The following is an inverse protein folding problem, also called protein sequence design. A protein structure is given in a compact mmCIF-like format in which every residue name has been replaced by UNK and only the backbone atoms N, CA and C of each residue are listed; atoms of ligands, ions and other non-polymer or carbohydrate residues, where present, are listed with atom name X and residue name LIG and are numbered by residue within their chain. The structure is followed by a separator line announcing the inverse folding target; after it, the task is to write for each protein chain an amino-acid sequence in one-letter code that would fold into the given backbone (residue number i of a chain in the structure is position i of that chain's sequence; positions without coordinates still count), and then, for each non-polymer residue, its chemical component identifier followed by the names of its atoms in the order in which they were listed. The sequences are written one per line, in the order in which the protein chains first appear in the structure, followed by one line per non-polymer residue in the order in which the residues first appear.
data_IF_284327157480
#
_entry.id   IF_284327157480
#
_cell.length_a   1.000
_cell.length_b   1.000
_cell.length_c   1.000
_cell.angle_alpha   90.00
_cell.angle_beta   90.00
_cell.angle_gamma   90.00
#
_symmetry.space_group_name_H-M   'P 1'
#
loop_
_entity.id
_entity.type
_entity.pdbx_description
1 polymer ?
#
# COMPACT_ATOMS: atom_id res chain seq x y z
N UNK A 1 19.13 -65.58 -16.32
CA UNK A 1 17.86 -64.61 -16.27
C UNK A 1 18.22 -63.42 -15.73
N UNK A 2 18.36 -62.99 -14.31
CA UNK A 2 18.51 -61.63 -14.50
C UNK A 2 19.81 -60.50 -15.11
N UNK A 3 20.26 -61.37 -15.76
CA UNK A 3 21.34 -60.74 -17.07
C UNK A 3 20.46 -59.96 -18.00
N UNK A 4 19.71 -60.37 -18.55
CA UNK A 4 18.87 -60.82 -20.03
C UNK A 4 17.60 -59.37 -19.46
N UNK A 5 17.21 -59.72 -18.61
CA UNK A 5 16.27 -58.72 -18.37
C UNK A 5 16.80 -57.26 -17.58
N UNK A 6 17.87 -57.53 -17.14
CA UNK A 6 18.63 -56.19 -16.82
C UNK A 6 19.23 -55.48 -18.67
N UNK A 7 19.87 -56.36 -19.75
CA UNK A 7 19.90 -55.95 -21.12
C UNK A 7 18.54 -55.60 -21.52
N UNK A 8 17.68 -55.96 -21.40
CA UNK A 8 16.03 -55.33 -22.35
C UNK A 8 15.96 -54.02 -21.07
N UNK A 9 15.66 -54.32 -19.67
CA UNK A 9 15.62 -52.96 -18.89
C UNK A 9 16.12 -51.63 -19.66
N UNK A 10 17.66 -51.98 -19.97
CA UNK A 10 18.54 -50.87 -20.36
C UNK A 10 18.49 -50.50 -21.77
N UNK A 11 17.89 -51.36 -22.70
CA UNK A 11 17.20 -51.08 -23.88
C UNK A 11 16.15 -50.35 -23.66
N UNK A 12 15.26 -50.29 -23.20
CA UNK A 12 13.60 -49.82 -23.27
C UNK A 12 14.08 -48.19 -22.52
N UNK A 13 14.83 -48.02 -21.38
CA UNK A 13 15.16 -46.89 -20.93
C UNK A 13 15.92 -46.05 -22.16
N UNK A 14 16.88 -47.11 -23.27
CA UNK A 14 17.49 -46.11 -24.30
C UNK A 14 16.57 -45.38 -25.06
N UNK A 15 15.45 -46.41 -25.23
CA UNK A 15 14.42 -45.94 -26.35
C UNK A 15 13.40 -44.97 -25.87
N UNK A 16 13.23 -45.00 -24.39
CA UNK A 16 12.67 -43.70 -23.99
C UNK A 16 13.62 -42.27 -23.70
N UNK A 17 14.80 -42.82 -23.26
CA UNK A 17 15.18 -41.88 -23.60
C UNK A 17 15.93 -41.03 -24.60
N UNK A 18 15.84 -42.15 -26.06
CA UNK A 18 15.99 -41.40 -27.26
C UNK A 18 14.54 -41.06 -27.72
N UNK A 19 13.25 -41.01 -27.25
CA UNK A 19 12.23 -40.47 -27.56
C UNK A 19 11.81 -39.01 -27.04
N UNK A 20 12.54 -39.30 -25.88
CA UNK A 20 11.98 -38.09 -25.25
C UNK A 20 13.22 -36.78 -25.24
N UNK A 21 14.84 -36.98 -25.54
CA UNK A 21 15.05 -36.66 -26.39
C UNK A 21 14.63 -35.88 -27.73
N UNK A 22 14.07 -36.72 -28.76
CA UNK A 22 13.67 -35.94 -29.91
C UNK A 22 12.62 -35.55 -29.28
N UNK A 23 11.28 -35.68 -28.45
CA UNK A 23 10.55 -34.62 -28.79
C UNK A 23 11.10 -33.05 -28.00
N UNK A 24 11.98 -33.62 -27.09
CA UNK A 24 12.66 -32.21 -26.32
C UNK A 24 13.54 -31.05 -27.61
N UNK A 25 14.10 -32.04 -28.87
CA UNK A 25 14.70 -31.19 -29.72
C UNK A 25 13.37 -30.54 -30.35
N UNK A 26 12.16 -31.13 -30.92
CA UNK A 26 11.21 -30.28 -31.77
C UNK A 26 10.70 -29.27 -30.69
N UNK A 27 10.27 -29.30 -29.34
CA UNK A 27 9.79 -28.41 -28.53
C UNK A 27 10.74 -26.85 -28.01
N UNK A 28 12.63 -27.23 -28.61
CA UNK A 28 13.63 -26.10 -28.60
C UNK A 28 13.68 -25.78 -29.81
N UNK A 29 13.41 -26.17 -31.05
CA UNK A 29 13.03 -25.64 -32.47
C UNK A 29 12.01 -24.77 -32.66
N UNK A 30 10.61 -25.55 -32.00
CA UNK A 30 9.51 -24.90 -31.95
C UNK A 30 9.41 -23.27 -31.27
N UNK A 31 10.31 -23.07 -30.09
CA UNK A 31 10.13 -22.41 -29.66
C UNK A 31 11.31 -21.04 -30.20
N UNK A 32 12.44 -21.35 -30.52
CA UNK A 32 13.24 -21.07 -31.35
C UNK A 32 12.69 -20.43 -32.49
N UNK A 33 11.93 -20.84 -33.17
CA UNK A 33 11.44 -19.77 -34.46
C UNK A 33 10.32 -19.00 -33.77
N UNK A 34 9.98 -19.42 -32.92
CA UNK A 34 9.05 -18.12 -32.12
C UNK A 34 9.75 -17.24 -31.64
N UNK A 35 10.71 -17.44 -31.17
CA UNK A 35 11.34 -16.35 -30.07
C UNK A 35 12.99 -16.25 -30.86
N UNK A 36 12.86 -15.54 -32.46
CA UNK A 36 13.25 -15.08 -33.00
C UNK A 36 14.28 -13.93 -32.32
N UNK A 37 15.21 -13.98 -32.34
CA UNK A 37 16.71 -12.65 -31.94
C UNK A 37 16.63 -11.72 -33.18
N UNK A 38 15.56 -11.27 -33.52
CA UNK A 38 15.30 -9.75 -34.08
C UNK A 38 15.86 -8.80 -33.63
N UNK A 39 16.20 -7.93 -34.55
CA UNK A 39 16.64 -6.48 -34.03
C UNK A 39 15.31 -5.85 -33.17
N UNK A 40 14.60 -5.91 -33.73
CA UNK A 40 12.83 -5.22 -33.39
C UNK A 40 13.17 -5.82 -31.61
N UNK A 41 12.84 -7.35 -31.83
CA UNK A 41 12.71 -8.31 -30.35
C UNK A 41 13.59 -7.77 -29.41
N UNK A 42 14.74 -7.71 -29.54
CA UNK A 42 16.13 -7.20 -28.71
C UNK A 42 15.71 -5.62 -28.26
N UNK A 43 15.35 -5.26 -28.84
CA UNK A 43 15.02 -3.00 -28.76
C UNK A 43 13.55 -3.55 -27.92
N UNK A 44 12.82 -3.84 -28.42
CA UNK A 44 11.40 -4.33 -27.84
C UNK A 44 11.43 -4.62 -26.28
N UNK A 45 12.68 -6.00 -25.71
CA UNK A 45 13.12 -6.36 -24.67
C UNK A 45 13.52 -5.36 -23.38
N UNK A 46 14.48 -4.13 -24.45
CA UNK A 46 15.52 -3.38 -23.74
C UNK A 46 14.74 -2.16 -23.05
N UNK A 47 13.32 -1.82 -24.15
CA UNK A 47 12.23 -0.81 -23.66
C UNK A 47 11.48 -1.59 -22.48
N UNK A 48 11.36 -2.99 -22.69
CA UNK A 48 10.30 -2.95 -21.70
C UNK A 48 11.34 -3.42 -20.44
N UNK A 49 12.43 -3.76 -20.56
CA UNK A 49 13.18 -3.40 -18.89
C UNK A 49 13.73 -2.14 -18.47
N UNK A 50 13.62 -1.15 -19.53
CA UNK A 50 13.62 0.05 -19.10
C UNK A 50 12.22 0.88 -18.24
N UNK A 51 11.66 0.38 -19.26
CA UNK A 51 9.70 0.71 -18.54
C UNK A 51 9.61 0.28 -17.08
N UNK A 52 9.85 -0.94 -17.18
CA UNK A 52 9.87 -2.16 -15.66
C UNK A 52 10.44 -1.09 -14.75
N UNK A 53 12.00 -0.67 -14.78
CA UNK A 53 12.76 -0.06 -13.85
C UNK A 53 12.43 1.67 -13.69
N UNK A 54 11.82 2.07 -14.16
CA UNK A 54 11.32 3.34 -14.52
C UNK A 54 10.18 3.17 -13.45
N UNK A 55 9.36 2.16 -13.72
CA UNK A 55 7.74 2.23 -13.07
C UNK A 55 8.16 2.02 -11.53
N UNK A 56 8.94 0.77 -11.10
CA UNK A 56 9.87 0.32 -10.03
C UNK A 56 10.28 1.98 -8.97
N UNK A 57 10.99 2.73 -9.91
CA UNK A 57 11.65 4.16 -9.34
C UNK A 57 10.27 5.31 -9.20
N UNK A 58 9.47 4.91 -10.06
CA UNK A 58 8.20 6.26 -9.90
C UNK A 58 7.23 5.94 -8.77
N UNK A 59 7.05 4.17 -8.67
CA UNK A 59 6.44 3.64 -7.43
C UNK A 59 6.98 4.15 -5.87
N UNK A 60 8.36 3.85 -6.12
CA UNK A 60 9.25 4.28 -4.57
C UNK A 60 8.89 5.82 -4.57
N UNK A 61 8.85 6.94 -5.72
CA UNK A 61 8.62 8.37 -5.37
C UNK A 61 7.24 8.42 -5.11
N UNK A 62 6.31 7.56 -5.52
CA UNK A 62 5.25 8.16 -4.93
C UNK A 62 4.52 7.61 -4.12
N UNK A 63 5.23 6.53 -3.32
CA UNK A 63 5.03 6.36 -2.01
C UNK A 63 5.56 6.79 -1.14
N UNK A 64 6.72 7.88 -1.39
CA UNK A 64 7.32 8.93 -0.51
C UNK A 64 6.33 9.87 -0.33
N UNK A 65 5.50 10.46 -1.43
CA UNK A 65 4.41 10.90 -1.37
C UNK A 65 3.01 10.90 -0.81
N UNK A 66 3.10 9.86 -0.97
CA UNK A 66 1.95 8.85 -0.15
C UNK A 66 1.29 9.74 0.89
N UNK A 67 1.49 10.52 1.52
CA UNK A 67 0.74 11.40 2.44
C UNK A 67 0.17 12.65 1.92
N UNK A 68 0.81 12.63 0.66
CA UNK A 68 0.72 14.03 0.19
C UNK A 68 -0.97 13.56 -0.92
N UNK A 69 -1.57 12.72 -0.81
CA UNK A 69 -2.57 12.80 -1.50
C UNK A 69 -3.39 13.13 -1.51
N UNK A 70 -3.77 14.58 -2.43
CA UNK A 70 -4.54 15.53 -2.40
C UNK A 70 -6.00 15.26 -1.69
N UNK A 71 -6.36 14.54 -2.21
CA UNK A 71 -8.52 13.99 -2.24
C UNK A 71 -8.04 13.92 -0.36
N UNK A 72 -6.96 13.21 0.10
CA UNK A 72 -6.99 12.66 1.53
C UNK A 72 -6.63 14.07 2.55
N UNK A 73 -6.11 14.72 1.95
CA UNK A 73 -5.12 15.73 2.96
C UNK A 73 -6.26 16.63 2.63
N UNK A 74 -7.42 17.50 1.62
CA UNK A 74 -8.55 17.67 1.17
C UNK A 74 -9.52 17.42 2.12
N UNK A 75 -9.92 15.79 2.60
CA UNK A 75 -11.02 15.77 3.47
C UNK A 75 -10.41 16.03 4.96
N UNK A 76 -9.12 15.91 5.09
CA UNK A 76 -8.30 16.05 6.68
C UNK A 76 -8.75 17.25 7.38
N UNK A 77 -8.52 18.49 5.86
CA UNK A 77 -8.34 19.92 6.16
C UNK A 77 -10.36 19.99 7.00
N UNK A 78 -11.12 19.59 6.05
CA UNK A 78 -12.13 19.87 6.37
C UNK A 78 -13.04 18.96 7.28
N UNK A 79 -12.26 17.93 7.90
CA UNK A 79 -12.43 17.39 9.69
C UNK A 79 -11.95 18.44 10.35
N UNK A 80 -10.94 18.85 10.39
CA UNK A 80 -10.30 19.72 11.43
C UNK A 80 -10.98 21.27 11.77
N UNK A 81 -11.62 21.87 10.13
CA UNK A 81 -12.45 23.16 10.07
C UNK A 81 -13.42 22.40 10.82
N UNK A 82 -14.43 21.33 10.26
CA UNK A 82 -15.71 21.28 11.28
C UNK A 82 -15.16 20.74 12.77
N UNK A 83 -13.76 20.28 13.03
CA UNK A 83 -13.65 19.95 14.59
C UNK A 83 -13.79 21.00 15.58
N UNK A 84 -12.82 22.32 14.43
CA UNK A 84 -12.49 23.33 15.63
C UNK A 84 -13.70 24.25 15.92
N UNK A 85 -14.35 24.48 14.77
CA UNK A 85 -15.64 25.00 14.79
C UNK A 85 -16.67 24.21 15.50
N UNK A 86 -16.59 23.08 16.57
CA UNK A 86 -17.49 22.34 16.60
C UNK A 86 -17.01 22.78 18.34
N UNK A 87 -15.67 22.75 18.16
CA UNK A 87 -14.91 22.74 20.04
C UNK A 87 -14.70 24.12 20.11
N UNK A 88 -15.07 25.40 19.63
CA UNK A 88 -14.81 26.67 19.77
C UNK A 88 -16.62 27.38 20.51
N UNK A 89 -17.65 26.31 19.32
CA UNK A 89 -18.72 26.63 19.56
C UNK A 89 -19.18 25.99 21.58
N UNK A 90 -18.52 24.79 21.46
CA UNK A 90 -18.86 23.83 22.82
C UNK A 90 -18.01 25.12 24.12
N UNK A 91 -16.89 25.78 23.53
CA UNK A 91 -16.42 26.49 24.24
C UNK A 91 -16.61 27.83 24.60
N UNK A 92 -17.73 27.89 24.01
CA UNK A 92 -18.66 29.44 24.34
C UNK A 92 -19.91 28.90 24.91
N UNK A 93 -20.18 27.97 24.54
CA UNK A 93 -21.32 27.16 25.13
C UNK A 93 -21.09 27.21 26.83
N UNK A 94 -20.01 26.52 26.81
CA UNK A 94 -19.29 26.39 28.84
C UNK A 94 -19.41 27.79 29.28
N UNK A 95 -18.16 28.67 28.31
CA UNK A 95 -18.38 30.09 29.26
C UNK A 95 -19.71 30.76 29.57
N UNK A 96 -20.25 30.59 28.73
CA UNK A 96 -22.11 31.18 28.85
C UNK A 96 -23.02 30.49 30.46
N UNK A 97 -22.78 29.45 30.28
CA UNK A 97 -22.87 28.64 31.33
C UNK A 97 -22.15 28.33 32.60
N UNK A 98 -21.12 28.93 32.39
CA UNK A 98 -20.37 29.02 33.72
C UNK A 98 -20.53 30.47 34.03
N UNK A 99 -20.81 31.05 33.56
CA UNK A 99 -21.07 32.75 33.87
C UNK A 99 -22.37 32.81 34.69
N UNK A 100 -23.14 31.97 33.69
CA UNK A 100 -24.31 31.70 34.50
C UNK A 100 -24.99 31.02 35.72
N UNK A 101 -24.14 30.01 36.07
CA UNK A 101 -24.03 29.25 37.29
C UNK A 101 -22.96 30.09 38.53
N UNK A 102 -21.99 30.61 38.03
CA UNK A 102 -21.38 31.23 39.19
C UNK A 102 -21.66 32.64 39.18
N UNK A 103 -22.92 33.47 38.63
CA UNK A 103 -23.44 34.44 39.07
C UNK A 103 -24.66 34.42 39.11
N UNK A 104 -25.61 33.49 38.68
CA UNK A 104 -27.38 33.80 39.15
C UNK A 104 -27.61 32.75 40.26
N UNK A 105 -26.42 31.49 39.93
CA UNK A 105 -26.86 30.49 41.16
C UNK A 105 -25.90 30.37 42.31
N UNK A 106 -24.68 31.23 42.40
CA UNK A 106 -23.79 31.28 43.46
C UNK A 106 -22.81 30.60 44.10
N UNK A 107 -22.75 29.62 42.70
CA UNK A 107 -21.61 28.43 42.99
C UNK A 107 -19.99 28.94 42.68
N UNK A 108 -19.29 28.37 43.31
CA UNK A 108 -17.72 28.47 43.65
C UNK A 108 -17.32 28.28 42.40
N UNK A 109 -16.74 29.53 41.70
CA UNK A 109 -16.09 29.29 40.38
C UNK A 109 -14.48 27.77 40.43
N UNK A 110 -14.52 27.75 41.40
CA UNK A 110 -12.99 26.34 41.16
C UNK A 110 -13.75 25.24 41.59
N UNK A 111 -14.71 25.24 42.15
CA UNK A 111 -15.22 23.93 42.40
C UNK A 111 -15.85 23.63 40.97
N UNK A 112 -16.51 24.91 40.25
CA UNK A 112 -17.34 24.09 39.51
C UNK A 112 -16.40 23.54 38.28
N UNK A 113 -15.01 24.24 38.00
CA UNK A 113 -13.57 23.97 37.10
C UNK A 113 -13.30 22.79 37.49
N UNK A 114 -13.46 22.01 38.62
CA UNK A 114 -12.73 20.76 39.28
C UNK A 114 -13.61 19.91 38.72
N UNK A 115 -15.03 20.18 38.77
CA UNK A 115 -15.90 19.10 38.90
C UNK A 115 -16.16 18.64 36.84
N UNK A 116 -15.59 20.04 36.85
CA UNK A 116 -15.83 19.78 34.78
C UNK A 116 -14.19 19.29 34.69
N UNK A 117 -13.15 19.03 35.52
CA UNK A 117 -11.93 18.48 35.15
C UNK A 117 -11.36 19.64 34.01
N UNK A 118 -11.69 20.71 34.43
CA UNK A 118 -10.82 21.99 33.54
C UNK A 118 -9.80 22.39 34.04
N UNK A 119 -8.51 22.55 33.31
CA UNK A 119 -7.37 22.96 33.67
C UNK A 119 -7.29 24.41 33.65
N UNK A 120 -6.09 24.86 34.27
CA UNK A 120 -5.75 25.87 34.33
C UNK A 120 -5.02 26.69 32.88
N UNK A 121 -4.34 25.57 32.30
CA UNK A 121 -4.25 25.94 31.00
C UNK A 121 -5.21 26.11 29.76
N UNK A 122 -6.88 26.06 30.20
CA UNK A 122 -8.22 25.93 29.39
C UNK A 122 -8.07 27.65 28.89
N UNK A 123 -7.92 27.23 27.02
CA UNK A 123 -7.42 28.19 26.53
C UNK A 123 -8.50 28.34 24.92
N UNK A 124 -8.49 29.02 24.36
CA UNK A 124 -9.84 29.01 23.06
C UNK A 124 -8.47 28.64 22.00
N UNK A 125 -8.86 28.04 20.75
CA UNK A 125 -8.20 27.06 19.30
C UNK A 125 -8.30 28.19 18.79
N UNK A 126 -6.69 28.71 18.29
CA UNK A 126 -6.44 29.73 17.28
C UNK A 126 -6.53 29.40 15.77
#
# INVERSE_FOLDING_TARGET
MQLASSLASSKEELASLESKMSSLAHEIESETTQREDTEDRISSLAQLAQNRANISELESEMAQYGLADPVVLERKRRAVVLAREAACRWTDNYSVLFSHITRALGCDANELREYLSIGEDYEDIE
#
